data_IF_543961853475
#
_entry.id   IF_543961853475
#
_cell.length_a   1.000
_cell.length_b   1.000
_cell.length_c   1.000
_cell.angle_alpha   90.00
_cell.angle_beta   90.00
_cell.angle_gamma   90.00
#
_symmetry.space_group_name_H-M   'P 1'
#
loop_
_entity.id
_entity.type
_entity.pdbx_description
1 polymer ?
#
# COMPACT_ATOMS: atom_id res chain seq x y z
N UNK A 1 -80.33 7.54 27.04
CA UNK A 1 -80.45 6.68 25.90
C UNK A 1 -79.49 6.84 24.83
N UNK A 2 -77.69 6.56 24.98
CA UNK A 2 -76.68 6.33 24.95
C UNK A 2 -77.28 5.82 22.69
N UNK A 3 -76.35 6.13 22.25
CA UNK A 3 -75.08 5.73 21.45
C UNK A 3 -73.92 6.19 21.13
N UNK A 4 -72.52 5.40 21.99
CA UNK A 4 -71.12 5.12 21.27
C UNK A 4 -70.79 6.12 20.49
N UNK A 5 -69.66 6.38 20.96
CA UNK A 5 -68.58 6.56 19.96
C UNK A 5 -67.38 5.93 20.47
N UNK A 6 -66.42 4.92 19.71
CA UNK A 6 -65.73 4.19 19.98
C UNK A 6 -64.29 5.04 19.72
N UNK A 7 -63.46 5.16 20.75
CA UNK A 7 -62.04 4.97 20.45
C UNK A 7 -61.49 4.22 20.27
N UNK A 8 -60.85 4.33 19.24
CA UNK A 8 -59.72 3.28 18.25
C UNK A 8 -58.81 3.38 19.17
N UNK A 9 -58.40 2.56 19.73
CA UNK A 9 -56.46 2.23 20.67
C UNK A 9 -55.93 1.38 19.25
N UNK A 10 -54.98 1.84 18.99
CA UNK A 10 -54.31 1.87 17.93
C UNK A 10 -53.18 0.51 18.83
N UNK A 11 -52.98 -0.79 18.63
CA UNK A 11 -52.50 -1.65 19.44
C UNK A 11 -51.30 -1.72 18.95
N UNK A 12 -50.04 -1.20 19.48
CA UNK A 12 -48.60 -1.09 19.01
C UNK A 12 -48.43 -2.47 19.08
N UNK A 13 -47.88 -3.35 18.11
CA UNK A 13 -47.84 -4.39 17.40
C UNK A 13 -46.30 -4.80 18.50
N UNK A 14 -46.18 -5.19 19.18
CA UNK A 14 -44.68 -5.90 19.67
C UNK A 14 -43.81 -6.53 18.52
N UNK A 15 -43.24 -5.64 17.79
CA UNK A 15 -42.06 -6.09 16.92
C UNK A 15 -40.86 -7.29 17.22
N UNK A 16 -41.29 -8.08 16.48
CA UNK A 16 -40.22 -9.55 17.90
C UNK A 16 -38.53 -9.13 17.76
N UNK A 17 -38.06 -8.96 18.59
CA UNK A 17 -36.92 -8.67 19.14
C UNK A 17 -35.98 -9.69 17.81
N UNK A 18 -35.89 -10.53 17.40
CA UNK A 18 -35.74 -11.11 16.05
C UNK A 18 -35.58 -9.95 15.46
N UNK A 19 -36.31 -9.39 14.81
CA UNK A 19 -36.35 -8.47 13.80
C UNK A 19 -35.37 -6.78 14.04
N UNK A 20 -35.48 -7.21 15.40
CA UNK A 20 -34.57 -5.38 16.11
C UNK A 20 -33.07 -5.55 16.00
N UNK A 21 -33.01 -7.29 16.20
CA UNK A 21 -31.20 -7.79 15.98
C UNK A 21 -31.01 -7.30 14.64
N UNK A 22 -32.11 -8.37 13.57
CA UNK A 22 -31.47 -8.15 11.92
C UNK A 22 -31.08 -6.98 11.50
N UNK A 23 -32.33 -6.24 11.59
CA UNK A 23 -32.15 -4.63 11.52
C UNK A 23 -30.91 -3.88 12.26
N UNK A 24 -29.93 -4.14 13.09
CA UNK A 24 -29.12 -4.01 14.05
C UNK A 24 -28.10 -4.59 13.18
N UNK A 25 -27.79 -6.04 13.00
CA UNK A 25 -26.84 -6.58 12.01
C UNK A 25 -26.67 -5.99 10.76
N UNK A 26 -27.53 -5.62 9.91
CA UNK A 26 -28.13 -4.76 8.43
C UNK A 26 -27.42 -3.58 8.86
N UNK A 27 -27.52 -2.89 10.18
CA UNK A 27 -26.94 -1.43 9.86
C UNK A 27 -25.21 -1.41 10.56
N UNK A 28 -24.82 -2.45 10.79
CA UNK A 28 -23.70 -2.77 11.31
C UNK A 28 -22.52 -3.68 10.06
N UNK A 29 -23.90 -3.98 8.71
CA UNK A 29 -22.92 -4.00 7.84
C UNK A 29 -22.69 -3.12 6.85
N UNK A 30 -23.25 -2.12 6.52
CA UNK A 30 -23.02 -0.95 5.70
C UNK A 30 -21.79 -0.16 6.44
N UNK A 31 -20.73 -0.41 6.86
CA UNK A 31 -19.43 0.45 6.73
C UNK A 31 -19.01 0.59 5.23
N UNK A 32 -19.22 1.42 4.55
CA UNK A 32 -18.38 2.07 3.54
C UNK A 32 -17.10 2.66 4.11
N UNK A 33 -16.08 2.20 3.25
CA UNK A 33 -14.64 2.72 3.66
C UNK A 33 -14.96 3.80 2.73
N UNK A 34 -15.35 5.21 3.69
CA UNK A 34 -15.48 6.37 2.95
C UNK A 34 -13.94 6.71 2.55
N UNK A 35 -13.39 6.50 1.35
CA UNK A 35 -11.92 7.41 1.03
C UNK A 35 -11.87 9.10 1.41
N UNK A 36 -11.43 9.23 3.06
CA UNK A 36 -11.28 10.34 3.70
C UNK A 36 -10.20 11.27 3.74
N UNK A 37 -10.07 11.85 2.28
CA UNK A 37 -8.55 13.19 2.27
C UNK A 37 -8.43 13.74 3.36
N UNK A 38 -7.60 14.41 3.72
CA UNK A 38 -6.73 15.28 4.67
C UNK A 38 -7.23 16.15 3.97
N UNK A 39 -8.14 16.76 4.94
CA UNK A 39 -8.78 18.32 4.83
C UNK A 39 -7.80 19.40 4.70
N UNK A 40 -6.58 19.15 5.77
CA UNK A 40 -4.93 20.09 5.52
C UNK A 40 -4.43 19.85 3.90
N UNK A 41 -4.83 18.92 3.41
CA UNK A 41 -3.49 18.50 2.21
C UNK A 41 -4.54 17.49 1.33
N UNK A 42 -5.71 18.33 0.69
CA UNK A 42 -6.28 17.32 0.23
C UNK A 42 -6.14 16.59 -1.13
N UNK A 43 -4.95 16.84 -2.21
CA UNK A 43 -4.56 15.98 -2.77
C UNK A 43 -3.25 15.57 -2.80
N UNK A 44 -2.34 15.32 -0.90
CA UNK A 44 -1.41 14.86 -0.31
C UNK A 44 -1.54 13.25 -0.80
N UNK A 45 -0.82 12.70 -1.42
CA UNK A 45 -0.45 11.40 -1.63
C UNK A 45 0.83 10.88 -1.59
N UNK A 46 0.91 9.34 -1.60
CA UNK A 46 2.38 8.83 -1.77
C UNK A 46 2.22 8.31 -2.93
N UNK A 47 3.00 7.99 -4.05
CA UNK A 47 3.56 7.71 -5.28
C UNK A 47 4.45 6.88 -5.19
N UNK A 48 3.66 5.35 -4.95
CA UNK A 48 4.71 4.05 -5.59
C UNK A 48 5.12 4.16 -7.10
N UNK A 49 6.59 4.54 -7.61
CA UNK A 49 6.83 4.17 -8.93
C UNK A 49 7.52 2.97 -9.11
N UNK A 50 7.20 1.87 -10.17
CA UNK A 50 7.82 0.88 -10.32
C UNK A 50 8.54 1.09 -11.77
N UNK A 51 9.90 0.95 -11.73
CA UNK A 51 10.42 1.07 -12.80
C UNK A 51 11.13 -0.38 -13.18
N UNK A 52 11.19 -1.10 -14.44
CA UNK A 52 11.48 -2.36 -15.06
C UNK A 52 12.77 -1.83 -15.56
N UNK A 53 13.94 -1.74 -14.94
CA UNK A 53 15.10 -0.94 -15.97
C UNK A 53 15.80 -2.35 -16.62
N UNK A 54 15.35 -3.59 -16.44
CA UNK A 54 16.49 -4.98 -16.92
C UNK A 54 15.65 -5.92 -17.09
N UNK A 55 15.46 -6.76 -18.11
CA UNK A 55 15.45 -8.12 -18.16
C UNK A 55 16.34 -9.26 -17.36
N UNK A 56 16.17 -10.04 -16.82
CA UNK A 56 16.77 -11.46 -16.61
C UNK A 56 16.29 -12.78 -17.49
N UNK A 57 16.74 -13.64 -17.11
CA UNK A 57 16.58 -15.01 -17.80
C UNK A 57 15.08 -15.59 -17.40
N UNK A 58 14.67 -15.32 -16.18
CA UNK A 58 13.19 -15.79 -15.72
C UNK A 58 12.21 -14.50 -15.88
N UNK A 59 12.72 -13.50 -15.61
CA UNK A 59 12.10 -12.53 -14.93
C UNK A 59 12.68 -10.69 -15.56
N UNK A 60 13.08 -9.61 -14.40
CA UNK A 60 13.48 -8.70 -14.55
C UNK A 60 14.05 -7.94 -13.07
N UNK A 61 14.92 -6.97 -13.23
CA UNK A 61 14.95 -6.23 -12.28
C UNK A 61 14.42 -5.01 -12.72
N UNK A 62 14.24 -4.46 -11.03
CA UNK A 62 13.02 -3.49 -11.05
C UNK A 62 13.23 -2.69 -10.05
N UNK A 63 13.69 -1.05 -9.84
CA UNK A 63 13.29 0.00 -8.79
C UNK A 63 12.04 -0.13 -8.43
N UNK A 64 12.02 0.59 -7.51
CA UNK A 64 10.62 0.75 -6.69
C UNK A 64 10.65 1.70 -5.85
N UNK A 65 10.21 3.52 -6.41
CA UNK A 65 10.17 4.63 -5.71
C UNK A 65 9.17 5.03 -5.06
N UNK A 66 9.12 5.39 -3.71
CA UNK A 66 8.29 5.88 -2.92
C UNK A 66 8.59 7.88 -2.95
N UNK A 67 7.55 8.22 -3.34
CA UNK A 67 7.51 9.65 -3.17
C UNK A 67 6.87 10.08 -2.27
N UNK A 68 6.96 10.85 -1.29
CA UNK A 68 6.04 11.45 -0.03
C UNK A 68 5.37 12.85 -0.66
N UNK A 69 4.21 12.95 -1.54
CA UNK A 69 4.15 14.02 -2.17
C UNK A 69 3.01 15.05 -1.00
N UNK A 70 2.78 14.05 0.24
CA UNK A 70 2.02 14.83 1.13
C UNK A 70 3.00 16.74 1.51
N UNK A 71 1.95 17.39 2.27
CA UNK A 71 2.45 18.59 2.55
C UNK A 71 3.23 18.65 3.95
N UNK A 72 2.70 18.40 4.71
CA UNK A 72 3.12 18.34 6.07
C UNK A 72 3.11 17.21 7.00
N UNK A 73 2.56 15.78 6.05
CA UNK A 73 3.02 14.66 6.85
C UNK A 73 4.07 13.95 6.92
N UNK A 74 4.91 13.30 7.73
CA UNK A 74 6.20 12.92 7.54
C UNK A 74 5.88 11.09 7.67
N UNK A 75 6.72 10.35 6.95
CA UNK A 75 6.43 8.85 7.32
C UNK A 75 7.51 8.91 9.08
N UNK A 76 7.35 8.68 10.41
CA UNK A 76 8.43 8.39 11.22
C UNK A 76 8.60 7.29 11.59
N UNK A 77 9.30 6.71 12.20
CA UNK A 77 9.69 5.66 12.48
C UNK A 77 8.52 5.09 13.57
N UNK A 78 8.71 3.19 13.30
CA UNK A 78 9.31 2.54 13.01
C UNK A 78 9.40 2.84 10.96
N UNK A 79 8.48 3.41 10.44
CA UNK A 79 8.89 3.63 8.91
C UNK A 79 7.76 3.14 8.21
N UNK A 80 7.71 3.21 6.86
CA UNK A 80 6.94 2.54 5.78
C UNK A 80 6.84 0.75 5.90
N UNK A 81 5.79 0.47 5.34
CA UNK A 81 5.94 -0.84 5.25
C UNK A 81 5.02 -1.06 3.92
N UNK A 82 5.85 -1.86 2.56
CA UNK A 82 5.00 -2.07 1.71
C UNK A 82 4.41 -3.61 1.77
N UNK A 83 3.27 -4.04 1.17
CA UNK A 83 3.16 -4.96 0.71
C UNK A 83 2.40 -5.48 -0.90
N UNK A 84 2.46 -6.43 -1.25
CA UNK A 84 1.85 -6.83 -2.51
C UNK A 84 1.30 -7.93 -2.77
N UNK A 85 0.55 -8.25 -4.02
CA UNK A 85 0.61 -9.59 -4.26
C UNK A 85 1.05 -9.72 -5.77
N UNK A 86 1.81 -10.91 -5.56
CA UNK A 86 2.09 -11.36 -7.19
C UNK A 86 0.88 -11.61 -8.17
N UNK A 87 1.52 -11.31 -9.46
CA UNK A 87 0.25 -11.99 -10.27
C UNK A 87 0.08 -13.67 -10.73
N UNK A 88 1.51 -13.84 -10.60
CA UNK A 88 1.30 -15.46 -10.88
C UNK A 88 2.32 -15.76 -9.60
N UNK A 89 3.29 -16.41 -10.37
CA UNK A 89 4.18 -17.19 -9.05
C UNK A 89 5.53 -16.98 -9.15
N UNK A 90 5.74 -15.24 -9.54
CA UNK A 90 6.74 -14.80 -9.02
C UNK A 90 7.52 -14.80 -8.05
N UNK A 91 9.20 -14.56 -7.79
CA UNK A 91 9.63 -15.06 -6.72
C UNK A 91 10.47 -13.69 -6.39
N UNK A 92 11.39 -13.56 -5.49
CA UNK A 92 12.50 -12.52 -5.24
C UNK A 92 13.94 -13.13 -5.44
N UNK A 93 14.02 -12.67 -6.02
CA UNK A 93 15.67 -13.35 -6.12
C UNK A 93 16.71 -12.77 -5.20
N UNK A 94 16.69 -11.55 -5.55
CA UNK A 94 17.30 -10.51 -4.64
C UNK A 94 16.98 -8.95 -4.36
N UNK A 95 17.33 -8.30 -3.47
CA UNK A 95 16.67 -7.27 -2.77
C UNK A 95 17.96 -6.23 -2.64
N UNK A 96 18.31 -4.45 -2.43
CA UNK A 96 18.87 -3.82 -2.05
C UNK A 96 18.42 -2.46 -1.66
N UNK A 97 18.73 -1.99 -0.87
CA UNK A 97 18.41 -0.67 -0.15
C UNK A 97 17.04 -1.46 1.03
N UNK A 98 15.99 -2.60 0.65
CA UNK A 98 15.04 -2.86 1.51
C UNK A 98 15.37 -4.44 1.66
N UNK A 99 14.59 -4.96 2.48
CA UNK A 99 14.14 -6.34 2.59
C UNK A 99 12.99 -7.21 2.96
N UNK A 100 12.17 -8.01 2.27
CA UNK A 100 11.21 -8.63 2.99
C UNK A 100 11.35 -9.20 4.43
N UNK A 101 10.42 -9.06 4.81
CA UNK A 101 10.27 -8.85 6.16
C UNK A 101 10.00 -10.55 6.53
N UNK A 102 9.77 -11.50 5.67
CA UNK A 102 9.32 -13.35 5.69
C UNK A 102 10.12 -13.96 4.33
N UNK A 103 10.84 -15.01 4.63
CA UNK A 103 10.96 -15.56 3.37
C UNK A 103 10.11 -16.20 2.68
N UNK A 104 9.41 -16.93 3.50
CA UNK A 104 8.11 -18.27 2.81
C UNK A 104 8.95 -19.50 2.58
N UNK A 105 7.93 -20.40 2.35
CA UNK A 105 8.09 -21.61 1.45
C UNK A 105 8.82 -21.58 0.69
N UNK A 106 10.28 -21.64 -0.08
CA UNK A 106 10.94 -21.68 -0.90
C UNK A 106 11.38 -23.17 -1.33
N UNK A 107 10.86 -24.49 -0.52
CA UNK A 107 11.13 -25.48 -0.85
C UNK A 107 11.40 -26.44 -2.32
N UNK A 108 10.68 -25.70 -3.05
CA UNK A 108 10.39 -26.02 -4.60
C UNK A 108 12.06 -25.71 -5.23
N UNK A 109 12.93 -24.84 -4.74
CA UNK A 109 14.14 -24.63 -5.14
C UNK A 109 14.98 -25.03 -4.82
N UNK A 110 15.95 -26.35 -5.25
CA UNK A 110 16.84 -26.92 -4.84
C UNK A 110 18.49 -26.35 -4.80
N UNK A 111 18.31 -25.72 -5.12
CA UNK A 111 20.18 -24.80 -5.41
C UNK A 111 19.76 -23.86 -4.77
N UNK A 112 19.83 -22.61 -5.60
CA UNK A 112 19.75 -20.92 -5.37
C UNK A 112 18.33 -20.51 -5.46
N UNK A 113 18.15 -20.02 -3.49
CA UNK A 113 16.76 -20.26 -3.37
C UNK A 113 16.86 -18.85 -3.05
N UNK A 114 15.58 -18.18 -3.53
CA UNK A 114 15.45 -17.18 -3.54
C UNK A 114 14.98 -16.28 -2.18
N UNK A 115 15.53 -14.95 -2.00
CA UNK A 115 15.17 -14.02 -0.99
C UNK A 115 13.86 -14.12 0.00
N UNK A 116 12.83 -14.24 -1.10
CA UNK A 116 11.56 -14.18 -0.85
C UNK A 116 10.56 -14.95 -2.05
N UNK A 117 9.79 -16.28 -1.45
CA UNK A 117 8.98 -17.11 -2.47
C UNK A 117 7.04 -16.59 -1.82
N UNK A 118 6.94 -15.57 -0.95
CA UNK A 118 5.52 -15.49 -0.89
C UNK A 118 5.09 -14.77 -1.79
N UNK A 119 3.93 -15.49 -2.15
CA UNK A 119 3.24 -14.87 -2.89
C UNK A 119 2.21 -13.29 -2.56
N UNK A 120 2.49 -13.15 -1.80
CA UNK A 120 2.69 -12.10 -0.73
C UNK A 120 3.31 -10.88 0.15
N UNK A 121 4.75 -10.56 -0.47
CA UNK A 121 5.65 -10.50 0.34
C UNK A 121 5.33 -9.28 0.83
N UNK A 122 5.52 -8.98 2.28
CA UNK A 122 5.74 -7.67 2.84
C UNK A 122 7.25 -7.33 3.13
N UNK A 123 7.56 -5.88 2.78
CA UNK A 123 9.07 -4.98 2.31
C UNK A 123 9.22 -4.21 3.70
N UNK A 124 10.39 -3.96 4.12
CA UNK A 124 10.76 -2.32 4.94
C UNK A 124 12.10 -2.06 4.37
N UNK A 125 12.20 -1.19 4.51
CA UNK A 125 13.64 -0.23 3.94
C UNK A 125 14.54 -0.82 5.18
N UNK A 126 15.98 -1.16 4.65
CA UNK A 126 16.72 -1.14 5.77
C UNK A 126 17.17 -0.27 6.73
N UNK A 127 18.66 -0.33 7.77
CA UNK A 127 18.50 0.21 8.24
C UNK A 127 19.44 1.60 8.04
N UNK A 128 19.88 2.48 8.93
CA UNK A 128 20.83 3.51 8.84
C UNK A 128 22.48 2.83 8.94
N UNK A 129 23.38 3.10 8.37
CA UNK A 129 25.05 1.88 8.37
C UNK A 129 24.63 0.76 7.90
N UNK A 130 23.64 0.60 6.95
CA UNK A 130 23.48 -0.52 6.00
C UNK A 130 25.16 -0.53 5.29
N UNK A 131 25.78 -1.82 4.64
CA UNK A 131 26.89 -1.80 3.80
C UNK A 131 26.41 -1.10 2.64
N UNK A 132 27.59 -0.70 1.82
CA UNK A 132 27.58 0.05 0.96
C UNK A 132 27.11 -0.73 -0.55
N UNK A 133 27.77 -2.15 -0.80
CA UNK A 133 27.16 -3.00 -1.82
C UNK A 133 25.35 -3.35 -1.49
N UNK A 134 24.94 -3.05 -0.63
CA UNK A 134 23.38 -3.10 -0.35
C UNK A 134 22.67 -1.65 -0.22
N UNK A 135 23.38 -0.76 -0.58
CA UNK A 135 22.75 0.42 -0.94
C UNK A 135 22.03 0.87 -2.01
N UNK A 136 21.15 1.40 -2.26
CA UNK A 136 20.84 2.15 -3.59
C UNK A 136 20.61 3.84 -3.24
N UNK A 137 20.46 4.40 -3.93
CA UNK A 137 20.29 5.62 -3.68
C UNK A 137 18.52 6.08 -2.93
N UNK A 138 18.10 7.33 -1.87
CA UNK A 138 17.40 7.14 -1.39
C UNK A 138 17.01 6.15 -0.41
N UNK A 139 17.41 4.98 -0.08
CA UNK A 139 17.15 3.97 0.81
C UNK A 139 17.89 3.94 2.20
N UNK A 140 17.31 3.68 2.99
CA UNK A 140 18.28 3.03 3.97
C UNK A 140 18.12 3.49 5.23
N UNK A 141 16.93 4.19 5.41
CA UNK A 141 16.45 5.29 6.65
C UNK A 141 15.39 4.49 7.70
N UNK A 142 15.47 3.29 7.74
CA UNK A 142 14.58 3.03 8.21
C UNK A 142 12.78 3.00 7.83
N UNK A 143 13.01 3.41 6.91
CA UNK A 143 11.72 3.57 5.83
C UNK A 143 11.23 5.13 6.60
N UNK A 144 11.71 6.35 7.27
CA UNK A 144 11.47 7.45 7.29
C UNK A 144 11.89 7.77 5.93
N UNK A 145 10.43 9.05 6.31
CA UNK A 145 10.35 10.19 4.94
C UNK A 145 9.63 11.02 5.45
N UNK A 146 10.26 12.48 4.73
CA UNK A 146 9.84 13.55 4.75
C UNK A 146 8.74 13.74 3.96
N UNK A 147 8.08 14.93 3.97
CA UNK A 147 7.07 15.55 3.19
C UNK A 147 7.80 16.05 2.15
N UNK A 148 7.17 15.93 0.37
CA UNK A 148 8.01 16.48 -0.01
C UNK A 148 7.99 18.50 0.07
N UNK A 149 6.70 18.65 0.43
CA UNK A 149 7.15 20.18 0.79
C UNK A 149 7.86 20.75 1.81
N UNK A 150 8.71 20.24 2.92
CA UNK A 150 9.00 20.62 4.46
C UNK A 150 10.79 19.81 3.90
N UNK A 151 10.93 18.92 3.04
CA UNK A 151 12.46 18.02 2.84
C UNK A 151 12.31 17.46 1.32
N UNK A 152 12.36 18.05 -0.15
CA UNK A 152 12.06 16.85 -1.15
C UNK A 152 13.28 15.91 -0.75
N UNK A 153 14.45 16.35 -0.72
CA UNK A 153 15.71 15.39 -0.78
C UNK A 153 15.59 14.09 0.39
N UNK A 154 14.85 14.36 1.04
CA UNK A 154 14.40 13.44 2.10
C UNK A 154 12.93 12.69 2.07
N UNK A 155 12.22 13.07 1.55
CA UNK A 155 10.74 12.95 1.05
C UNK A 155 10.58 11.46 -0.15
N UNK A 156 11.83 11.38 -0.34
CA UNK A 156 11.36 9.90 -1.49
C UNK A 156 12.50 8.66 -0.63
N UNK A 157 12.06 7.52 -0.79
CA UNK A 157 12.84 6.20 -0.45
C UNK A 157 12.75 5.56 -1.60
N UNK A 158 13.76 4.58 -1.84
CA UNK A 158 13.89 3.20 -3.05
C UNK A 158 14.67 2.25 -2.55
N UNK A 159 14.45 1.14 -3.17
CA UNK A 159 14.93 -0.15 -3.05
C UNK A 159 14.96 -0.69 -4.74
N UNK A 160 15.86 -1.81 -4.76
CA UNK A 160 16.04 -2.49 -6.36
C UNK A 160 15.38 -3.80 -5.90
N UNK A 161 14.90 -4.55 -6.64
CA UNK A 161 14.16 -5.85 -6.72
C UNK A 161 14.62 -6.75 -7.43
N UNK A 162 15.23 -8.00 -7.58
CA UNK A 162 14.95 -8.90 -8.48
C UNK A 162 13.89 -9.81 -8.38
N UNK A 163 13.08 -10.03 -9.65
CA UNK A 163 11.85 -10.79 -9.93
C UNK A 163 12.15 -11.56 -10.68
N UNK A 164 12.31 -12.83 -9.89
CA UNK A 164 12.01 -14.43 -10.69
C UNK A 164 10.48 -14.69 -11.27
N UNK A 165 10.63 -15.72 -12.32
CA UNK A 165 9.00 -16.41 -12.66
C UNK A 165 8.19 -15.25 -12.98
N UNK A 166 8.72 -14.01 -13.44
CA UNK A 166 7.42 -12.86 -14.14
C UNK A 166 7.66 -12.61 -15.18
N UNK A 167 8.26 -13.41 -16.42
CA UNK A 167 8.53 -13.53 -17.56
C UNK A 167 9.58 -12.21 -18.41
N UNK A 168 10.00 -12.27 -19.55
CA UNK A 168 11.13 -11.25 -19.91
C UNK A 168 10.56 -9.93 -20.93
N UNK A 169 9.25 -9.94 -21.04
CA UNK A 169 9.10 -8.99 -22.29
C UNK A 169 7.92 -7.99 -21.68
N UNK A 170 7.59 -6.87 -22.66
CA UNK A 170 6.68 -6.14 -22.19
C UNK A 170 5.17 -7.09 -22.20
N UNK A 171 4.91 -8.02 -23.15
CA UNK A 171 3.65 -8.53 -23.01
C UNK A 171 3.57 -9.85 -21.94
N UNK A 172 4.55 -10.13 -21.36
CA UNK A 172 4.62 -11.34 -20.58
C UNK A 172 4.69 -11.19 -19.23
N UNK A 173 5.00 -9.47 -18.83
CA UNK A 173 5.29 -9.17 -17.08
C UNK A 173 3.84 -8.64 -16.71
N UNK A 174 3.52 -8.88 -15.72
CA UNK A 174 2.39 -8.09 -15.42
C UNK A 174 2.48 -7.38 -14.01
N UNK A 175 1.57 -6.49 -13.89
CA UNK A 175 1.85 -5.85 -12.39
C UNK A 175 1.23 -6.52 -11.53
N UNK A 176 2.46 -6.21 -10.09
CA UNK A 176 1.78 -6.53 -8.97
C UNK A 176 0.49 -5.85 -8.42
N UNK A 177 -0.62 -6.91 -7.32
CA UNK A 177 -1.68 -6.31 -7.40
C UNK A 177 -1.96 -6.45 -6.23
N UNK A 178 -3.10 -5.56 -5.54
CA UNK A 178 -3.32 -5.31 -4.20
C UNK A 178 -2.23 -4.59 -3.17
N UNK A 179 -1.75 -3.87 -3.72
CA UNK A 179 -0.55 -2.96 -3.16
C UNK A 179 -0.96 -2.47 -1.81
N UNK A 180 -0.29 -2.22 -0.90
CA UNK A 180 -0.52 -2.13 0.71
C UNK A 180 0.35 -0.83 1.28
N UNK A 181 0.41 0.08 1.61
CA UNK A 181 1.36 0.74 2.62
C UNK A 181 0.71 1.12 3.72
N UNK A 182 1.76 0.75 4.52
CA UNK A 182 1.31 0.86 5.94
C UNK A 182 2.36 1.83 6.68
N UNK A 183 2.45 2.68 7.55
CA UNK A 183 3.06 3.80 8.18
C UNK A 183 2.58 3.97 9.32
N UNK A 184 3.52 4.35 10.77
CA UNK A 184 2.66 4.99 12.40
C UNK A 184 1.73 5.77 11.43
N UNK A 185 0.31 5.49 12.27
CA UNK A 185 -0.68 6.23 12.37
C UNK A 185 -1.51 6.26 11.88
N UNK A 186 -2.24 6.79 10.98
CA UNK A 186 -3.91 6.03 9.73
C UNK A 186 -3.10 5.84 9.04
N UNK A 187 -4.14 4.19 8.58
CA UNK A 187 -3.55 3.78 7.68
C UNK A 187 -3.64 4.37 6.11
N UNK A 188 -3.00 3.97 4.81
CA UNK A 188 -3.00 4.17 3.57
C UNK A 188 -3.94 3.26 2.60
N UNK A 189 -4.65 3.67 1.70
CA UNK A 189 -5.39 3.24 0.90
C UNK A 189 -4.74 3.52 -0.97
N UNK A 190 -4.55 2.02 -1.33
CA UNK A 190 -3.77 2.08 -2.66
C UNK A 190 -4.83 1.92 -3.71
N UNK A 191 -4.83 3.09 -4.99
CA UNK A 191 -5.00 2.71 -5.90
C UNK A 191 -4.63 1.35 -6.61
N UNK A 192 -4.87 0.75 -7.57
CA UNK A 192 -4.77 -0.33 -8.78
C UNK A 192 -3.20 0.64 -9.37
N UNK A 193 -2.58 -0.33 -9.58
CA UNK A 193 -1.26 0.15 -10.59
C UNK A 193 -0.99 0.43 -12.08
N UNK A 194 -0.95 1.32 -12.36
CA UNK A 194 -1.18 1.87 -13.70
C UNK A 194 -0.07 1.89 -14.67
N UNK A 195 -0.21 1.64 -16.18
CA UNK A 195 0.90 1.64 -16.67
C UNK A 195 1.01 2.82 -17.31
N UNK A 196 2.39 3.64 -17.06
CA UNK A 196 2.79 4.99 -17.77
C UNK A 196 3.34 4.95 -18.59
N UNK A 197 4.11 5.78 -19.01
CA UNK A 197 5.20 6.27 -20.21
C UNK A 197 6.51 5.85 -19.26
N UNK A 198 7.66 5.17 -19.92
CA UNK A 198 8.63 4.56 -18.98
C UNK A 198 9.60 5.69 -18.80
N UNK A 199 10.16 5.57 -17.84
CA UNK A 199 11.00 6.67 -17.08
C UNK A 199 12.57 6.83 -17.58
N UNK A 200 12.72 7.89 -18.04
CA UNK A 200 14.03 8.53 -18.16
C UNK A 200 14.90 9.05 -16.79
N UNK A 201 16.13 8.20 -17.01
CA UNK A 201 17.07 8.23 -16.01
C UNK A 201 18.08 8.99 -16.70
N UNK A 202 18.76 9.87 -16.44
CA UNK A 202 19.85 10.67 -16.67
C UNK A 202 21.18 9.96 -15.72
N UNK A 203 21.87 9.95 -16.14
CA UNK A 203 23.32 9.35 -15.53
C UNK A 203 23.45 10.61 -14.31
N UNK A 204 25.12 10.26 -13.38
CA UNK A 204 25.14 11.45 -12.46
C UNK A 204 25.71 12.36 -13.45
N UNK A 205 26.56 12.28 -14.47
CA UNK A 205 27.21 12.99 -15.35
C UNK A 205 26.62 13.90 -16.04
N UNK A 206 25.94 13.72 -16.00
CA UNK A 206 24.43 14.14 -17.00
C UNK A 206 24.79 13.44 -18.21
N UNK A 207 25.42 12.49 -19.11
CA UNK A 207 25.65 12.60 -20.31
C UNK A 207 24.91 11.55 -21.32
N UNK A 208 24.53 10.52 -20.23
CA UNK A 208 24.02 9.03 -20.59
C UNK A 208 22.13 9.22 -20.23
N UNK A 209 21.64 8.95 -21.19
CA UNK A 209 19.96 8.99 -20.70
C UNK A 209 19.85 7.29 -20.88
N UNK A 210 19.15 6.61 -19.94
CA UNK A 210 19.24 5.63 -20.16
C UNK A 210 17.12 5.53 -20.10
N UNK A 211 16.48 4.52 -20.50
CA UNK A 211 14.31 4.68 -20.30
C UNK A 211 14.33 2.96 -19.36
N UNK A 212 13.17 3.00 -18.46
CA UNK A 212 13.33 2.20 -17.99
C UNK A 212 12.54 1.39 -19.40
N UNK A 213 12.29 0.14 -19.08
CA UNK A 213 11.26 -1.33 -20.16
C UNK A 213 10.14 -0.47 -20.52
N UNK A 214 9.45 -1.05 -19.06
CA UNK A 214 7.93 -0.49 -18.26
C UNK A 214 8.41 0.57 -17.01
N UNK A 215 6.99 0.89 -17.11
CA UNK A 215 7.04 1.91 -15.64
C UNK A 215 5.54 2.00 -15.37
N UNK A 216 5.29 1.70 -13.69
CA UNK A 216 3.92 1.83 -12.77
C UNK A 216 4.02 2.44 -11.75
N UNK A 217 3.04 3.53 -12.07
CA UNK A 217 2.61 4.18 -10.79
C UNK A 217 1.36 3.73 -10.11
N UNK A 218 1.44 3.58 -8.83
CA UNK A 218 0.36 3.19 -8.09
C UNK A 218 0.42 4.75 -6.78
N UNK A 219 -0.82 4.55 -6.74
CA UNK A 219 -1.26 6.32 -5.82
C UNK A 219 -2.14 6.07 -4.56
N UNK A 220 -1.08 6.49 -3.40
CA UNK A 220 -1.80 6.41 -2.18
C UNK A 220 -2.24 7.23 -1.37
N UNK A 221 -3.43 7.16 -1.05
CA UNK A 221 -4.33 8.30 -0.23
C UNK A 221 -3.97 7.63 1.48
N UNK A 222 -3.95 8.56 2.23
CA UNK A 222 -4.38 8.48 3.36
C UNK A 222 -5.59 8.33 3.89
N UNK A 223 -5.90 6.71 5.05
CA UNK A 223 -6.96 6.89 5.37
C UNK A 223 -7.08 7.65 6.74
N UNK A 224 -8.54 8.23 6.56
CA UNK A 224 -8.83 9.04 7.75
C UNK A 224 -9.76 7.28 8.60
N UNK A 225 -8.59 7.55 9.45
CA UNK A 225 -10.10 6.63 10.86
C UNK A 225 -11.56 7.75 11.10
N UNK A 226 -12.30 7.12 10.70
CA UNK A 226 -13.88 7.70 11.59
C UNK A 226 -13.38 7.43 12.49
N UNK A 227 -13.37 8.42 13.56
CA UNK A 227 -13.38 8.00 14.98
C UNK A 227 -14.34 7.96 15.84
N UNK A 228 -14.90 6.59 15.95
CA UNK A 228 -15.88 5.98 16.56
C UNK A 228 -15.83 6.62 18.34
N UNK A 229 -15.02 7.45 18.82
CA UNK A 229 -15.30 8.40 19.82
C UNK A 229 -16.38 8.48 20.36
N UNK A 230 -17.25 8.54 19.75
CA UNK A 230 -18.96 9.13 20.15
C UNK A 230 -19.35 8.01 19.94
N UNK A 231 -19.31 6.93 19.65
CA UNK A 231 -20.40 5.37 19.76
C UNK A 231 -19.56 4.56 21.26
N UNK A 232 -17.97 4.92 21.49
CA UNK A 232 -18.12 4.09 22.67
C UNK A 232 -18.51 4.67 24.32
N UNK A 233 -19.08 5.72 24.19
CA UNK A 233 -19.62 6.67 24.99
C UNK A 233 -21.24 6.28 25.31
N UNK A 234 -21.81 5.49 24.03
CA UNK A 234 -23.31 5.18 24.10
C UNK A 234 -23.21 3.39 24.49
N UNK A 235 -22.34 2.70 24.05
CA UNK A 235 -21.85 1.58 24.92
C UNK A 235 -21.83 1.34 26.68
N UNK A 236 -21.82 2.58 27.19
CA UNK A 236 -21.16 2.55 28.44
C UNK A 236 -22.61 3.33 29.82
N UNK A 237 -23.32 3.73 29.31
CA UNK A 237 -24.72 3.49 29.66
C UNK A 237 -25.84 2.75 29.22
#
# INVERSE_FOLDING_TARGET
MDPSSSLLTVSITKIPTFIISLIFLISCSTFTSTEAYDALDPNGNITIKWDVIQWTADGYVGVVTMYNFQKYRRIQSPGWTLGWTWAKKEVIWTMMGAQTTEQGDCSKFKGNVPHCCKKNPTVVDLLPGTPYNQQIAHCCKGGVMSSWAQDPANAVSSFQVSVGAAGTTNKTVRVPKNITLKAPGPGYTCGPAKIVRPTAFLSADRRRVTQALMTWNITCTLLKTSNSSLLRRLLLL
#
